data_IF_743338881810
#
_entry.id   IF_743338881810
#
_cell.length_a   1.000
_cell.length_b   1.000
_cell.length_c   1.000
_cell.angle_alpha   90.00
_cell.angle_beta   90.00
_cell.angle_gamma   90.00
#
_symmetry.space_group_name_H-M   'P 1'
#
loop_
_entity.id
_entity.type
_entity.pdbx_description
1 polymer ?
#
# COMPACT_ATOMS: atom_id res chain seq x y z
N UNK A 1 -24.73 -182.51 -13.56
CA UNK A 1 -24.18 -181.42 -13.87
C UNK A 1 -24.45 -180.14 -13.81
N UNK A 2 -25.36 -179.98 -15.40
CA UNK A 2 -26.34 -178.46 -15.29
C UNK A 2 -27.28 -178.43 -14.22
N UNK A 3 -27.60 -179.72 -12.79
CA UNK A 3 -28.56 -179.58 -12.16
C UNK A 3 -28.17 -178.82 -11.09
N UNK A 4 -27.50 -178.32 -10.84
CA UNK A 4 -27.20 -177.51 -9.46
C UNK A 4 -26.93 -176.24 -9.11
N UNK A 5 -27.12 -175.21 -10.66
CA UNK A 5 -27.65 -174.08 -10.67
C UNK A 5 -26.65 -172.89 -9.99
N UNK A 6 -25.16 -173.23 -9.97
CA UNK A 6 -24.47 -172.43 -9.52
C UNK A 6 -23.50 -171.73 -10.66
N UNK A 7 -23.41 -170.65 -10.48
CA UNK A 7 -22.85 -170.02 -12.15
C UNK A 7 -21.37 -169.96 -11.81
N UNK A 8 -20.91 -169.96 -13.17
CA UNK A 8 -19.54 -170.44 -13.51
C UNK A 8 -18.51 -169.67 -13.04
N UNK A 9 -18.96 -168.44 -12.52
CA UNK A 9 -17.98 -167.62 -11.73
C UNK A 9 -17.40 -167.74 -10.47
N UNK A 10 -18.41 -168.03 -9.86
CA UNK A 10 -18.31 -168.68 -8.78
C UNK A 10 -17.09 -170.20 -8.60
N UNK A 11 -17.65 -170.85 -9.29
CA UNK A 11 -17.25 -172.26 -9.81
C UNK A 11 -16.26 -172.21 -9.81
N UNK A 12 -15.62 -171.37 -10.52
CA UNK A 12 -14.07 -170.77 -10.82
C UNK A 12 -13.43 -170.76 -9.75
N UNK A 13 -13.84 -169.88 -9.06
CA UNK A 13 -13.36 -169.31 -7.56
C UNK A 13 -13.38 -170.37 -6.38
N UNK A 14 -14.58 -171.33 -5.94
CA UNK A 14 -14.20 -172.79 -5.76
C UNK A 14 -13.38 -173.32 -6.04
N UNK A 15 -13.15 -173.56 -7.31
CA UNK A 15 -11.84 -174.72 -8.00
C UNK A 15 -10.35 -174.59 -6.93
N UNK A 16 -10.13 -172.54 -7.91
CA UNK A 16 -8.90 -172.14 -7.29
C UNK A 16 -8.98 -172.07 -6.08
N UNK A 17 -9.90 -172.14 -4.72
CA UNK A 17 -9.28 -172.13 -3.43
C UNK A 17 -9.31 -173.40 -3.11
N UNK A 18 -9.97 -174.42 -3.33
CA UNK A 18 -9.41 -175.81 -3.63
C UNK A 18 -8.70 -176.11 -3.73
N UNK A 19 -8.09 -175.85 -4.47
CA UNK A 19 -6.94 -176.15 -5.21
C UNK A 19 -5.80 -175.68 -4.53
N UNK A 20 -6.02 -174.13 -4.05
CA UNK A 20 -5.28 -173.79 -2.91
C UNK A 20 -5.19 -174.51 -1.80
N UNK A 21 -5.63 -174.78 -1.28
CA UNK A 21 -5.93 -175.96 0.06
C UNK A 21 -5.28 -177.29 -0.20
N UNK A 22 -5.21 -177.66 -1.35
CA UNK A 22 -4.93 -178.69 -1.82
C UNK A 22 -3.23 -178.42 -1.73
N UNK A 23 -2.77 -177.58 -2.13
CA UNK A 23 -1.34 -176.97 -2.66
C UNK A 23 -0.75 -176.72 -0.87
N UNK A 24 -1.43 -176.42 0.31
CA UNK A 24 -0.98 -176.09 1.11
C UNK A 24 -1.20 -177.32 2.18
N UNK A 25 -1.90 -178.65 1.56
CA UNK A 25 -1.80 -180.12 2.57
C UNK A 25 -0.39 -180.44 1.78
N UNK A 26 -0.28 -180.38 0.84
CA UNK A 26 1.23 -180.63 0.15
C UNK A 26 2.57 -179.86 1.20
N UNK A 27 2.60 -178.63 1.11
CA UNK A 27 3.49 -177.89 1.89
C UNK A 27 3.25 -178.37 3.76
N UNK A 28 2.78 -178.04 3.69
CA UNK A 28 2.78 -177.78 5.72
C UNK A 28 1.99 -179.35 6.37
N UNK A 29 1.66 -180.36 5.31
CA UNK A 29 1.52 -182.33 5.68
C UNK A 29 0.25 -182.30 6.60
N UNK A 30 -0.84 -181.04 6.72
CA UNK A 30 -1.99 -180.94 7.18
C UNK A 30 -3.37 -181.65 6.08
N UNK A 31 -4.18 -182.45 6.59
CA UNK A 31 -5.11 -183.27 6.30
C UNK A 31 -6.21 -181.86 5.61
N UNK A 32 -6.65 -181.86 4.02
CA UNK A 32 -7.60 -180.86 3.93
C UNK A 32 -8.64 -180.69 4.18
N UNK A 33 -9.46 -181.61 5.21
CA UNK A 33 -10.31 -181.20 6.23
C UNK A 33 -10.38 -180.50 7.29
N UNK A 34 -8.71 -180.90 8.15
CA UNK A 34 -7.96 -179.20 8.83
C UNK A 34 -7.89 -177.94 8.26
N UNK A 35 -7.35 -178.09 7.26
CA UNK A 35 -7.06 -176.35 6.43
C UNK A 35 -8.00 -176.12 6.12
N UNK A 36 -9.31 -176.42 5.55
CA UNK A 36 -10.76 -176.53 5.21
C UNK A 36 -11.51 -175.38 6.54
N UNK A 37 -11.70 -176.62 7.58
CA UNK A 37 -11.97 -175.64 9.11
C UNK A 37 -11.35 -174.40 9.42
N UNK A 38 -9.92 -174.29 9.25
CA UNK A 38 -9.47 -173.14 9.69
C UNK A 38 -9.07 -172.27 8.82
N UNK A 39 -9.18 -172.20 7.36
CA UNK A 39 -9.92 -171.16 6.28
C UNK A 39 -11.42 -170.91 6.79
N UNK A 40 -12.61 -171.30 7.19
CA UNK A 40 -13.61 -171.23 7.36
C UNK A 40 -13.88 -170.09 8.67
N UNK A 41 -13.09 -170.76 9.58
CA UNK A 41 -12.78 -170.14 10.33
C UNK A 41 -12.34 -168.78 10.97
N UNK A 42 -10.78 -168.32 9.97
CA UNK A 42 -10.29 -167.20 9.41
C UNK A 42 -11.35 -166.64 8.55
N UNK A 43 -12.02 -167.09 7.77
CA UNK A 43 -12.92 -166.10 7.07
C UNK A 43 -14.20 -165.70 7.63
N UNK A 44 -14.53 -166.64 8.96
CA UNK A 44 -16.07 -165.77 9.74
C UNK A 44 -15.13 -165.20 10.89
N UNK A 45 -13.77 -164.94 10.99
CA UNK A 45 -13.22 -164.20 11.82
C UNK A 45 -13.13 -162.89 11.18
N UNK A 46 -12.21 -163.03 9.76
CA UNK A 46 -12.54 -161.61 8.62
C UNK A 46 -13.76 -160.98 8.62
N UNK A 47 -14.85 -161.54 8.57
CA UNK A 47 -16.13 -161.09 8.38
C UNK A 47 -16.89 -160.35 9.82
N UNK A 48 -16.11 -160.77 10.61
CA UNK A 48 -16.49 -160.69 12.39
C UNK A 48 -15.85 -159.18 12.32
N UNK A 49 -14.49 -159.56 11.82
CA UNK A 49 -13.52 -158.16 11.75
C UNK A 49 -14.34 -156.94 10.99
N UNK A 50 -14.46 -157.27 9.64
CA UNK A 50 -15.11 -156.39 8.45
C UNK A 50 -16.22 -155.63 9.01
N UNK A 51 -16.95 -156.68 9.96
CA UNK A 51 -18.02 -155.83 10.58
C UNK A 51 -17.48 -155.04 11.80
N UNK A 52 -16.72 -155.51 12.39
CA UNK A 52 -16.53 -154.36 13.73
C UNK A 52 -16.01 -153.44 13.04
N UNK A 53 -15.20 -153.47 12.00
CA UNK A 53 -14.26 -152.42 11.38
C UNK A 53 -15.89 -151.60 10.46
N UNK A 54 -16.61 -151.44 10.06
CA UNK A 54 -17.91 -150.83 9.49
C UNK A 54 -18.52 -150.43 11.09
N UNK A 55 -18.80 -150.45 11.86
CA UNK A 55 -19.12 -150.35 13.20
C UNK A 55 -18.42 -149.50 13.96
N UNK A 56 -17.03 -149.08 13.78
CA UNK A 56 -15.88 -148.07 14.00
C UNK A 56 -16.25 -147.23 13.50
N UNK A 57 -15.98 -147.41 12.31
CA UNK A 57 -16.39 -146.43 10.75
C UNK A 57 -16.94 -145.34 10.91
N UNK A 58 -18.52 -146.37 11.09
CA UNK A 58 -19.97 -145.49 11.52
C UNK A 58 -20.36 -144.80 12.98
N UNK A 59 -19.68 -144.99 14.23
CA UNK A 59 -19.24 -144.10 14.93
C UNK A 59 -17.95 -143.40 14.91
N UNK A 60 -17.02 -143.49 14.27
CA UNK A 60 -15.59 -142.52 14.02
C UNK A 60 -16.60 -141.54 12.92
N UNK A 61 -17.65 -141.67 12.10
CA UNK A 61 -18.08 -140.91 11.74
C UNK A 61 -19.63 -139.78 11.94
N UNK A 62 -20.07 -140.43 12.87
CA UNK A 62 -20.99 -140.04 13.45
C UNK A 62 -19.86 -138.93 14.88
N UNK A 63 -18.77 -138.88 15.54
CA UNK A 63 -18.26 -138.52 16.22
C UNK A 63 -17.66 -137.11 15.08
N UNK A 64 -17.50 -137.19 14.20
CA UNK A 64 -16.49 -136.37 13.37
C UNK A 64 -17.92 -135.03 12.99
N UNK A 65 -19.05 -135.71 12.58
CA UNK A 65 -20.35 -134.93 12.29
C UNK A 65 -20.53 -134.41 13.65
N UNK A 66 -20.95 -134.85 14.98
CA UNK A 66 -20.72 -133.99 16.06
C UNK A 66 -20.34 -132.87 16.46
N UNK A 67 -19.00 -133.39 16.24
CA UNK A 67 -17.29 -132.34 16.49
C UNK A 67 -17.86 -131.28 15.48
N UNK A 68 -18.04 -131.42 14.07
CA UNK A 68 -18.42 -130.40 13.21
C UNK A 68 -19.91 -129.51 14.05
N UNK A 69 -20.74 -129.93 14.00
CA UNK A 69 -21.75 -129.40 14.66
C UNK A 69 -21.62 -128.52 15.90
N UNK A 70 -20.24 -128.72 17.10
CA UNK A 70 -20.16 -128.74 17.71
C UNK A 70 -19.07 -127.15 17.30
N UNK A 71 -18.54 -127.15 16.61
CA UNK A 71 -17.14 -126.71 15.89
C UNK A 71 -18.13 -125.20 15.84
N UNK A 72 -19.28 -125.60 14.62
CA UNK A 72 -20.17 -124.70 13.68
C UNK A 72 -21.21 -123.56 15.54
N UNK A 73 -21.72 -124.39 15.89
CA UNK A 73 -22.03 -123.45 17.55
C UNK A 73 -21.33 -122.21 18.12
N UNK A 74 -19.85 -123.39 17.93
CA UNK A 74 -18.91 -122.20 18.73
C UNK A 74 -18.50 -120.81 17.63
N UNK A 75 -18.33 -121.28 16.56
CA UNK A 75 -18.29 -120.60 15.48
C UNK A 75 -19.32 -119.17 15.31
N UNK A 76 -21.00 -119.69 16.02
CA UNK A 76 -21.85 -119.12 15.91
C UNK A 76 -21.74 -117.85 17.06
N UNK A 77 -21.12 -118.77 18.48
CA UNK A 77 -21.31 -117.71 19.48
C UNK A 77 -20.19 -116.85 19.53
N UNK A 78 -19.02 -117.36 18.86
CA UNK A 78 -18.03 -116.04 18.46
C UNK A 78 -18.25 -114.88 17.99
N UNK A 79 -19.23 -115.54 16.91
CA UNK A 79 -19.84 -114.13 16.18
C UNK A 79 -20.78 -113.25 16.68
N UNK A 80 -21.74 -114.47 17.29
CA UNK A 80 -22.73 -112.84 18.31
C UNK A 80 -21.89 -112.18 19.67
N UNK A 81 -20.89 -113.04 19.62
CA UNK A 81 -20.31 -111.74 21.37
C UNK A 81 -19.45 -111.46 20.25
N UNK A 82 -19.07 -111.08 18.97
CA UNK A 82 -17.63 -110.31 18.24
C UNK A 82 -19.27 -108.98 17.96
N UNK A 83 -20.24 -109.18 17.96
CA UNK A 83 -21.10 -108.39 17.45
C UNK A 83 -21.48 -107.36 18.41
N UNK A 84 -22.11 -108.38 19.23
CA UNK A 84 -21.87 -107.19 20.81
C UNK A 84 -21.33 -106.55 21.28
N UNK A 85 -19.81 -107.36 21.23
CA UNK A 85 -18.62 -106.39 21.60
C UNK A 85 -18.13 -105.19 20.68
N UNK A 86 -18.45 -105.00 19.24
CA UNK A 86 -18.67 -104.30 18.61
C UNK A 86 -19.47 -103.20 18.55
N UNK A 87 -20.56 -103.61 18.61
CA UNK A 87 -22.03 -102.17 19.52
C UNK A 87 -21.63 -102.41 20.61
N UNK A 88 -20.75 -102.72 21.56
CA UNK A 88 -20.93 -101.95 23.10
C UNK A 88 -19.36 -100.85 22.83
N UNK A 89 -18.89 -101.22 21.88
CA UNK A 89 -17.21 -100.36 21.38
C UNK A 89 -17.70 -99.21 20.73
N UNK A 90 -18.70 -99.12 19.91
CA UNK A 90 -19.55 -97.85 19.39
C UNK A 90 -20.14 -97.29 20.01
N UNK A 91 -21.07 -97.83 21.07
CA UNK A 91 -21.60 -96.72 21.82
C UNK A 91 -20.70 -96.12 23.10
N UNK A 92 -19.53 -97.04 23.43
CA UNK A 92 -18.31 -96.36 24.14
C UNK A 92 -17.70 -95.14 23.52
N UNK A 93 -17.40 -95.07 22.37
CA UNK A 93 -17.15 -93.87 21.58
C UNK A 93 -18.27 -92.78 21.41
N UNK A 94 -19.34 -93.13 21.73
CA UNK A 94 -20.34 -91.63 22.00
C UNK A 94 -20.79 -91.89 22.91
N UNK A 95 -19.73 -92.32 24.24
CA UNK A 95 -19.80 -92.05 25.84
C UNK A 95 -21.48 -92.71 26.48
N UNK A 96 -21.59 -93.56 25.89
CA UNK A 96 -23.22 -94.43 26.27
C UNK A 96 -22.84 -95.79 26.87
N UNK A 97 -22.13 -95.70 28.29
CA UNK A 97 -21.95 -97.02 28.47
C UNK A 97 -23.67 -97.68 29.53
N UNK A 98 -23.35 -98.75 29.16
CA UNK A 98 -24.17 -100.21 29.65
C UNK A 98 -25.60 -99.34 30.46
N UNK A 99 -24.59 -98.75 31.73
CA UNK A 99 -25.59 -98.05 32.87
C UNK A 99 -26.30 -96.82 32.32
N UNK A 100 -25.90 -96.43 30.98
CA UNK A 100 -26.93 -95.16 30.49
C UNK A 100 -28.06 -96.33 29.62
N UNK A 101 -27.86 -97.05 29.27
CA UNK A 101 -28.92 -97.68 28.68
C UNK A 101 -30.39 -98.26 29.54
N UNK A 102 -29.19 -98.94 30.68
CA UNK A 102 -30.28 -99.42 31.58
C UNK A 102 -30.93 -98.00 32.17
N UNK A 103 -30.70 -96.71 32.34
CA UNK A 103 -31.56 -95.83 32.95
C UNK A 103 -32.22 -95.29 31.55
N UNK A 104 -32.10 -95.49 30.45
CA UNK A 104 -32.99 -95.33 29.29
C UNK A 104 -34.05 -95.96 29.10
N UNK A 105 -33.82 -97.44 29.71
CA UNK A 105 -34.94 -98.14 29.81
C UNK A 105 -35.39 -98.35 31.08
N UNK A 106 -35.13 -97.73 31.79
CA UNK A 106 -36.03 -97.55 32.83
C UNK A 106 -36.87 -96.02 32.94
N UNK A 107 -36.21 -95.30 32.56
CA UNK A 107 -37.00 -94.03 32.02
C UNK A 107 -37.87 -94.45 30.66
N UNK A 108 -37.36 -94.89 29.89
CA UNK A 108 -39.09 -95.92 28.49
C UNK A 108 -39.78 -96.47 29.77
N UNK A 109 -39.47 -97.39 30.34
CA UNK A 109 -40.74 -98.20 31.15
C UNK A 109 -41.36 -96.87 32.12
N UNK A 110 -40.77 -96.05 32.48
CA UNK A 110 -41.17 -94.97 33.15
C UNK A 110 -42.36 -93.78 32.63
N UNK A 111 -42.22 -94.11 31.41
CA UNK A 111 -42.56 -92.90 30.22
C UNK A 111 -44.02 -93.97 29.42
N UNK A 112 -43.49 -95.54 29.68
CA UNK A 112 -44.91 -96.06 28.97
C UNK A 112 -45.94 -96.15 29.99
N UNK A 113 -45.87 -95.78 31.44
CA UNK A 113 -46.10 -96.39 32.29
C UNK A 113 -47.32 -94.36 32.59
N UNK A 114 -46.50 -93.68 32.10
CA UNK A 114 -47.03 -92.26 32.30
C UNK A 114 -48.33 -91.71 30.87
N UNK A 115 -48.32 -92.85 29.76
CA UNK A 115 -49.08 -92.98 28.59
C UNK A 115 -48.48 -91.84 27.50
N UNK A 116 -47.31 -91.57 27.53
CA UNK A 116 -46.94 -90.48 26.93
C UNK A 116 -45.94 -91.05 25.81
N UNK A 117 -46.45 -91.01 24.42
CA UNK A 117 -46.11 -91.33 22.67
C UNK A 117 -44.17 -90.96 23.13
N UNK A 118 -43.52 -91.84 23.30
CA UNK A 118 -42.21 -91.79 22.81
C UNK A 118 -41.68 -90.92 21.91
N UNK A 119 -42.42 -91.20 20.59
CA UNK A 119 -42.08 -89.70 19.24
C UNK A 119 -42.40 -88.82 19.84
N UNK A 120 -43.25 -87.95 20.98
CA UNK A 120 -43.41 -86.80 21.17
C UNK A 120 -42.57 -86.35 22.04
N UNK A 121 -41.87 -87.19 22.97
CA UNK A 121 -40.50 -86.84 24.13
C UNK A 121 -39.03 -86.63 22.85
N UNK A 122 -39.16 -87.88 21.80
CA UNK A 122 -38.07 -87.17 21.08
C UNK A 122 -37.69 -86.04 20.29
N UNK A 123 -38.93 -85.83 19.91
CA UNK A 123 -39.46 -83.99 19.34
C UNK A 123 -39.47 -83.08 20.24
N UNK A 124 -39.61 -83.16 21.33
CA UNK A 124 -38.80 -82.47 22.02
C UNK A 124 -37.90 -82.17 22.91
N UNK A 125 -37.11 -83.32 23.13
CA UNK A 125 -35.31 -82.84 22.60
C UNK A 125 -34.60 -82.79 21.60
N UNK A 126 -36.02 -82.80 20.36
CA UNK A 126 -35.05 -81.95 19.33
C UNK A 126 -35.11 -80.73 18.94
N UNK A 127 -36.26 -80.22 19.83
CA UNK A 127 -36.61 -79.12 20.01
C UNK A 127 -35.64 -78.21 20.69
N UNK A 128 -35.29 -78.88 21.87
CA UNK A 128 -34.63 -78.68 22.96
C UNK A 128 -33.19 -78.80 22.74
N UNK A 129 -33.03 -78.96 21.58
CA UNK A 129 -31.63 -79.30 21.48
C UNK A 129 -31.24 -78.30 20.17
N UNK A 130 -32.20 -77.85 19.66
CA UNK A 130 -32.45 -77.02 18.72
C UNK A 130 -32.67 -75.52 19.65
N UNK A 131 -32.95 -75.38 20.58
CA UNK A 131 -33.06 -74.11 21.30
C UNK A 131 -31.46 -73.66 21.73
N UNK A 132 -31.20 -75.36 22.33
CA UNK A 132 -29.93 -74.84 23.11
C UNK A 132 -28.79 -74.57 22.07
N UNK A 133 -28.82 -74.82 20.56
CA UNK A 133 -28.32 -74.56 19.31
C UNK A 133 -28.36 -72.41 19.28
N UNK A 134 -29.61 -72.72 19.44
CA UNK A 134 -29.93 -71.31 19.36
C UNK A 134 -29.28 -70.31 20.67
N UNK A 135 -29.06 -70.77 21.51
CA UNK A 135 -28.99 -69.87 22.80
C UNK A 135 -27.29 -70.23 22.81
N UNK A 136 -26.75 -70.82 21.90
CA UNK A 136 -25.16 -70.70 21.82
C UNK A 136 -24.82 -69.94 20.58
N UNK A 137 -25.92 -69.91 19.68
CA UNK A 137 -25.85 -69.10 18.41
C UNK A 137 -26.11 -67.56 19.31
N UNK A 138 -26.97 -66.87 19.99
CA UNK A 138 -27.10 -65.65 20.40
C UNK A 138 -26.40 -65.41 21.80
N UNK A 139 -25.50 -66.24 22.19
CA UNK A 139 -24.46 -66.12 23.32
C UNK A 139 -23.06 -65.62 22.87
N UNK A 140 -22.47 -66.21 21.29
CA UNK A 140 -21.64 -65.86 20.71
C UNK A 140 -22.10 -64.86 20.10
N UNK A 141 -23.08 -64.13 19.93
CA UNK A 141 -23.80 -62.94 18.89
C UNK A 141 -23.76 -61.25 20.34
N UNK A 142 -24.02 -62.01 21.58
CA UNK A 142 -23.92 -61.25 22.98
C UNK A 142 -22.69 -61.00 23.04
N UNK A 143 -21.43 -62.15 22.58
CA UNK A 143 -20.03 -61.63 23.12
C UNK A 143 -19.38 -60.51 21.97
N UNK A 144 -20.06 -60.83 20.51
CA UNK A 144 -19.29 -60.39 19.55
C UNK A 144 -19.96 -58.98 19.62
N UNK A 145 -21.24 -58.31 20.40
CA UNK A 145 -21.96 -57.19 20.24
C UNK A 145 -21.12 -56.35 21.47
N UNK A 146 -20.43 -57.24 22.78
CA UNK A 146 -19.89 -56.58 23.46
C UNK A 146 -18.12 -56.09 23.39
N UNK A 147 -17.64 -56.78 22.53
CA UNK A 147 -16.28 -56.27 21.80
C UNK A 147 -16.59 -55.15 21.37
N UNK A 148 -17.82 -55.41 20.78
CA UNK A 148 -17.80 -54.00 19.43
C UNK A 148 -18.31 -53.04 20.69
N UNK A 149 -19.10 -52.97 21.66
CA UNK A 149 -19.14 -51.77 22.41
C UNK A 149 -17.80 -51.24 23.28
N UNK A 150 -17.17 -52.38 23.68
CA UNK A 150 -15.96 -51.70 24.10
C UNK A 150 -15.16 -50.86 23.54
N UNK A 151 -15.13 -51.49 21.96
CA UNK A 151 -14.43 -50.99 21.01
C UNK A 151 -14.91 -49.09 20.62
N UNK A 152 -16.18 -48.99 20.44
CA UNK A 152 -17.17 -47.92 20.38
C UNK A 152 -16.74 -46.67 21.40
N UNK A 153 -16.91 -47.54 22.95
CA UNK A 153 -16.30 -46.54 24.10
C UNK A 153 -14.93 -45.92 24.01
N UNK A 154 -14.39 -47.28 23.25
CA UNK A 154 -12.62 -46.81 23.32
C UNK A 154 -12.38 -45.19 22.24
N UNK A 155 -13.35 -45.40 21.07
CA UNK A 155 -13.16 -44.80 19.96
C UNK A 155 -13.45 -43.46 20.91
N UNK A 156 -14.69 -43.18 21.21
CA UNK A 156 -15.16 -42.06 21.92
C UNK A 156 -14.53 -42.01 22.83
N UNK A 157 -13.88 -42.28 23.97
CA UNK A 157 -12.74 -42.12 24.25
C UNK A 157 -11.97 -40.91 23.83
N UNK A 158 -10.90 -41.73 22.98
CA UNK A 158 -9.99 -41.11 22.12
C UNK A 158 -11.00 -39.70 21.71
N UNK A 159 -11.66 -39.79 21.11
CA UNK A 159 -12.67 -38.29 20.18
C UNK A 159 -12.79 -37.50 21.47
N UNK A 160 -13.12 -38.01 22.48
CA UNK A 160 -13.41 -36.67 23.59
C UNK A 160 -12.32 -36.23 24.13
N UNK A 161 -10.88 -37.15 24.46
CA UNK A 161 -9.39 -36.83 24.81
C UNK A 161 -9.24 -35.76 23.53
N UNK A 162 -9.23 -35.72 21.85
CA UNK A 162 -8.94 -35.04 20.88
C UNK A 162 -9.51 -33.56 21.04
N UNK A 163 -10.91 -34.14 21.48
CA UNK A 163 -11.80 -32.72 21.42
C UNK A 163 -11.30 -31.55 22.70
N UNK A 164 -10.83 -32.35 23.75
CA UNK A 164 -10.29 -31.32 25.05
C UNK A 164 -9.14 -30.76 24.26
N UNK A 165 -8.49 -31.36 23.77
CA UNK A 165 -6.91 -30.36 23.28
C UNK A 165 -7.08 -29.74 22.24
N UNK A 166 -8.16 -29.99 20.98
CA UNK A 166 -9.25 -28.70 20.38
C UNK A 166 -9.61 -27.43 21.25
N UNK A 167 -10.18 -27.98 22.65
CA UNK A 167 -10.92 -26.98 23.18
C UNK A 167 -9.94 -26.75 23.89
N UNK A 168 -8.79 -26.62 24.47
CA UNK A 168 -7.29 -25.92 24.39
C UNK A 168 -6.99 -24.92 23.82
N UNK A 169 -8.04 -24.14 22.89
CA UNK A 169 -7.94 -23.31 22.46
C UNK A 169 -8.04 -22.26 23.01
N UNK A 170 -8.90 -22.27 24.28
CA UNK A 170 -9.65 -21.70 25.47
C UNK A 170 -8.18 -20.36 25.78
N UNK A 171 -7.47 -20.76 26.25
CA UNK A 171 -5.79 -20.05 26.40
C UNK A 171 -5.47 -19.11 25.35
N UNK A 172 -5.91 -19.44 24.54
CA UNK A 172 -5.49 -18.56 23.44
C UNK A 172 -6.29 -17.81 23.21
N UNK A 173 -7.81 -17.59 22.98
CA UNK A 173 -8.74 -16.81 23.26
C UNK A 173 -8.28 -16.06 24.62
N UNK A 174 -8.05 -16.48 25.36
CA UNK A 174 -8.12 -15.18 26.41
C UNK A 174 -6.45 -14.63 26.10
N UNK A 175 -5.46 -15.37 25.52
CA UNK A 175 -4.55 -14.58 24.73
C UNK A 175 -4.76 -13.45 24.06
N UNK A 176 -5.45 -13.51 22.80
CA UNK A 176 -5.69 -12.63 22.32
C UNK A 176 -6.72 -11.80 22.69
N UNK A 177 -7.67 -11.69 23.64
CA UNK A 177 -8.52 -11.10 24.57
C UNK A 177 -7.85 -9.83 25.14
N UNK A 178 -6.32 -10.64 25.70
CA UNK A 178 -5.52 -9.79 26.83
C UNK A 178 -4.21 -8.75 25.32
N UNK A 179 -4.33 -9.65 24.21
CA UNK A 179 -3.95 -8.23 22.93
C UNK A 179 -4.57 -7.51 22.67
N UNK A 180 -6.21 -8.12 22.26
CA UNK A 180 -7.04 -6.84 21.74
C UNK A 180 -7.28 -5.72 22.65
N UNK A 181 -7.14 -6.43 24.09
CA UNK A 181 -7.20 -5.09 25.37
C UNK A 181 -5.81 -4.16 24.73
N UNK A 182 -4.89 -4.64 25.09
CA UNK A 182 -3.87 -3.87 25.30
C UNK A 182 -3.74 -2.85 23.58
N UNK A 183 -3.94 -3.66 22.33
CA UNK A 183 -4.03 -2.83 21.09
C UNK A 183 -4.68 -1.86 21.49
N UNK A 184 -6.26 -2.19 22.07
CA UNK A 184 -7.19 -0.83 22.48
C UNK A 184 -6.65 0.44 23.46
N UNK A 185 -5.72 -0.26 24.27
CA UNK A 185 -5.57 0.84 25.18
C UNK A 185 -4.35 1.70 24.06
N UNK A 186 -3.29 1.01 23.02
CA UNK A 186 -2.69 1.68 22.30
C UNK A 186 -2.97 2.65 21.45
N UNK A 187 -4.50 2.10 20.98
CA UNK A 187 -5.24 3.13 19.96
C UNK A 187 -5.89 4.22 20.63
N UNK A 188 -5.84 4.05 21.76
CA UNK A 188 -6.69 5.51 22.42
C UNK A 188 -5.31 6.28 22.86
N UNK A 189 -4.15 5.59 23.60
CA UNK A 189 -3.00 6.38 23.32
C UNK A 189 -2.77 7.10 22.42
N UNK A 190 -2.51 6.82 21.08
CA UNK A 190 -2.31 7.42 19.83
C UNK A 190 -3.27 8.41 19.44
N UNK A 191 -4.78 7.96 19.63
CA UNK A 191 -5.40 8.98 19.37
C UNK A 191 -5.36 10.23 20.35
N UNK A 192 -4.77 10.42 21.66
CA UNK A 192 -4.87 11.42 22.35
C UNK A 192 -3.38 12.18 21.78
N UNK A 193 -2.37 11.11 21.58
CA UNK A 193 -1.45 11.71 21.01
C UNK A 193 -1.68 12.40 19.56
N UNK A 194 -2.08 12.06 18.69
CA UNK A 194 -2.50 12.68 17.77
C UNK A 194 -3.19 14.06 17.93
N UNK A 195 -4.20 13.97 19.18
CA UNK A 195 -5.13 15.39 19.35
C UNK A 195 -4.06 16.36 20.18
N UNK A 196 -3.05 16.36 20.81
CA UNK A 196 -2.20 16.78 21.33
C UNK A 196 -1.30 17.51 19.90
N UNK A 197 -0.39 17.08 19.49
CA UNK A 197 0.19 16.92 18.42
C UNK A 197 -0.56 18.18 17.32
N UNK A 198 -2.24 17.86 17.03
CA UNK A 198 -3.09 18.91 16.67
C UNK A 198 -3.08 19.70 17.14
N UNK A 199 -2.95 20.17 18.36
CA UNK A 199 -3.51 21.44 19.53
C UNK A 199 -1.81 22.38 19.41
N UNK A 200 -1.25 21.80 19.30
CA UNK A 200 0.41 22.35 18.84
C UNK A 200 0.80 22.72 18.01
N UNK A 201 -0.20 22.20 16.78
CA UNK A 201 0.39 22.32 15.46
C UNK A 201 -0.31 23.84 15.43
N UNK A 202 -1.55 24.03 15.75
CA UNK A 202 -2.68 25.47 15.89
C UNK A 202 -2.36 26.34 16.58
N UNK A 203 -1.60 26.19 17.69
CA UNK A 203 -0.31 27.13 18.34
C UNK A 203 0.62 27.51 17.58
N UNK A 204 1.58 26.62 17.01
CA UNK A 204 2.33 27.27 16.05
C UNK A 204 2.32 28.02 14.96
N UNK A 205 0.95 27.25 14.15
CA UNK A 205 -0.06 28.58 13.41
C UNK A 205 -0.10 29.99 13.44
N UNK A 206 -0.83 29.96 14.82
CA UNK A 206 -1.07 31.21 15.61
C UNK A 206 0.24 32.09 15.92
N UNK A 207 0.90 31.21 16.24
CA UNK A 207 2.85 32.30 16.62
C UNK A 207 3.38 32.40 15.59
N UNK A 208 3.13 31.94 14.40
CA UNK A 208 3.74 32.38 12.70
C UNK A 208 2.85 33.35 12.58
N UNK A 209 1.74 33.06 12.48
CA UNK A 209 0.61 34.37 12.30
C UNK A 209 0.92 35.84 12.53
N UNK A 210 0.74 35.96 14.09
CA UNK A 210 1.44 36.67 15.11
C UNK A 210 2.69 37.35 14.23
N UNK A 211 4.08 36.40 14.44
CA UNK A 211 4.91 36.71 14.43
C UNK A 211 5.33 37.25 12.54
N UNK A 212 4.30 36.81 11.48
CA UNK A 212 3.81 37.32 9.87
C UNK A 212 3.85 39.06 10.16
N UNK A 213 2.60 38.98 11.66
CA UNK A 213 1.92 40.50 11.78
C UNK A 213 3.31 41.70 12.59
N UNK A 214 4.31 40.91 13.08
CA UNK A 214 4.86 41.92 13.33
C UNK A 214 6.07 42.20 12.48
N UNK A 215 6.25 41.23 11.55
CA UNK A 215 7.19 41.13 10.63
C UNK A 215 6.64 42.50 9.77
N UNK A 216 5.64 43.04 9.94
CA UNK A 216 4.90 43.79 8.69
C UNK A 216 4.80 44.91 9.65
N UNK A 217 4.46 44.84 10.89
CA UNK A 217 4.85 46.39 11.80
C UNK A 217 6.03 46.91 11.93
N UNK A 218 7.05 46.01 11.70
CA UNK A 218 8.52 46.22 11.33
C UNK A 218 8.79 46.93 10.78
N UNK A 219 8.39 46.30 9.26
CA UNK A 219 8.53 46.68 8.18
C UNK A 219 8.23 48.23 7.88
N UNK A 220 6.49 48.32 8.45
CA UNK A 220 5.68 49.84 8.62
C UNK A 220 6.77 50.64 9.52
N UNK A 221 7.26 50.33 10.33
CA UNK A 221 8.31 51.13 11.50
C UNK A 221 9.33 51.96 10.71
N UNK A 222 9.84 50.94 10.29
CA UNK A 222 11.36 51.38 9.43
C UNK A 222 10.70 51.87 8.37
N UNK A 223 9.69 51.68 6.87
CA UNK A 223 9.47 53.29 6.40
C UNK A 223 8.94 54.20 7.03
N UNK A 224 8.43 54.43 8.17
CA UNK A 224 8.17 55.37 9.22
C UNK A 224 9.45 56.60 9.42
N UNK A 225 10.55 55.05 10.24
CA UNK A 225 11.48 55.69 10.23
C UNK A 225 12.66 56.26 9.36
N UNK A 226 12.52 55.64 8.26
CA UNK A 226 13.30 56.35 7.06
C UNK A 226 12.71 57.81 6.24
N UNK A 227 11.21 58.09 6.60
CA UNK A 227 10.34 58.73 6.11
C UNK A 227 10.88 60.27 7.08
N UNK A 228 10.89 59.83 8.28
CA UNK A 228 10.99 61.00 9.84
C UNK A 228 12.82 61.56 9.33
N UNK A 229 13.50 59.83 9.04
CA UNK A 229 14.64 60.85 8.86
C UNK A 229 15.07 61.90 7.88
N UNK A 230 14.19 61.72 6.14
CA UNK A 230 14.38 62.56 5.36
C UNK A 230 13.94 63.42 5.87
N UNK A 231 12.67 64.14 6.53
CA UNK A 231 12.10 64.97 7.33
C UNK A 231 12.99 65.59 7.78
N UNK A 232 13.79 64.73 8.97
CA UNK A 232 14.71 65.63 9.25
C UNK A 232 15.74 66.62 8.88
N UNK A 233 16.40 65.43 7.61
CA UNK A 233 17.78 65.68 6.81
C UNK A 233 17.14 67.39 5.88
N UNK A 234 15.67 66.82 5.37
CA UNK A 234 15.56 68.43 4.93
C UNK A 234 15.02 69.86 5.60
N UNK A 235 14.63 69.34 7.30
CA UNK A 235 14.50 70.91 8.24
C UNK A 235 16.22 70.89 8.41
N UNK A 236 17.12 70.24 8.55
CA UNK A 236 18.38 70.68 8.88
C UNK A 236 18.78 71.36 7.30
N UNK A 237 18.43 70.95 6.35
CA UNK A 237 19.21 71.44 5.11
C UNK A 237 18.33 73.14 5.26
N UNK A 238 16.87 73.27 5.88
CA UNK A 238 16.33 74.75 5.89
C UNK A 238 17.02 75.09 6.95
N UNK A 239 17.41 74.65 8.15
CA UNK A 239 17.87 75.75 9.28
C UNK A 239 19.32 76.10 8.96
N UNK A 240 19.86 74.83 8.05
CA UNK A 240 21.22 75.86 7.14
C UNK A 240 20.97 76.80 6.49
N UNK A 241 20.16 76.92 5.59
CA UNK A 241 19.39 78.20 4.91
C UNK A 241 19.20 79.49 5.69
N UNK A 242 18.68 78.92 6.77
CA UNK A 242 17.97 79.76 7.66
C UNK A 242 19.14 81.06 8.17
N UNK A 243 20.14 79.91 8.82
CA UNK A 243 21.07 80.43 9.24
C UNK A 243 22.06 81.28 8.21
N UNK A 244 22.21 80.93 7.62
CA UNK A 244 22.94 81.58 6.11
C UNK A 244 22.40 82.98 6.41
N UNK A 245 21.23 82.95 6.09
CA UNK A 245 20.57 84.09 5.64
C UNK A 245 20.74 84.95 6.88
N UNK A 246 20.60 84.44 7.96
CA UNK A 246 20.54 85.66 9.34
C UNK A 246 21.99 85.94 9.45
N UNK A 247 23.08 85.38 9.05
CA UNK A 247 24.44 85.76 8.67
C UNK A 247 24.76 86.70 8.38
N UNK A 248 23.72 86.79 6.73
CA UNK A 248 23.96 87.94 6.24
C UNK A 248 23.12 89.13 6.36
N UNK A 249 22.07 88.70 7.17
CA UNK A 249 21.27 90.20 7.60
C UNK A 249 22.00 90.88 8.92
N UNK A 250 22.96 89.49 9.53
CA UNK A 250 23.62 90.76 10.52
C UNK A 250 24.72 91.34 10.06
N UNK A 251 25.42 90.82 8.82
CA UNK A 251 26.56 91.68 8.35
C UNK A 251 26.09 93.11 7.10
N UNK A 252 24.87 93.18 7.29
CA UNK A 252 23.94 93.99 6.56
C UNK A 252 23.76 94.88 7.54
N UNK A 253 23.10 94.88 8.97
CA UNK A 253 23.11 95.59 10.11
C UNK A 253 24.19 96.14 10.80
N UNK A 254 25.45 95.33 11.14
CA UNK A 254 26.61 95.78 11.13
C UNK A 254 27.20 97.06 9.91
N UNK A 255 27.19 96.88 8.82
CA UNK A 255 27.52 97.74 7.73
C UNK A 255 26.05 98.72 8.00
N UNK A 256 25.00 98.59 8.03
CA UNK A 256 24.25 99.89 8.39
C UNK A 256 24.69 100.65 9.59
N UNK A 257 24.79 100.29 10.55
CA UNK A 257 25.35 100.74 11.86
C UNK A 257 26.63 100.92 11.51
N UNK A 258 27.71 100.98 10.86
CA UNK A 258 28.95 101.97 10.55
C UNK A 258 28.68 102.77 9.54
N UNK A 259 27.97 102.68 8.89
CA UNK A 259 27.40 103.90 8.02
C UNK A 259 26.90 104.97 8.82
N UNK A 260 26.11 104.16 9.37
CA UNK A 260 24.81 105.38 10.49
C UNK A 260 25.45 105.98 11.74
N UNK A 261 26.86 105.52 12.13
CA UNK A 261 27.84 106.25 13.11
C UNK A 261 29.10 107.52 12.00
N UNK A 262 29.26 107.19 10.90
CA UNK A 262 29.80 108.01 10.19
C UNK A 262 29.08 108.85 9.44
N UNK A 263 27.61 108.76 9.36
CA UNK A 263 26.95 110.07 8.94
C UNK A 263 26.70 111.19 10.24
N UNK A 264 26.81 110.12 11.33
CA UNK A 264 26.25 110.75 12.71
C UNK A 264 27.32 111.49 13.10
N UNK A 265 28.90 111.41 13.07
CA UNK A 265 29.82 111.89 13.39
C UNK A 265 30.90 111.84 12.11
N UNK A 266 31.02 113.58 11.33
CA UNK A 266 31.60 113.26 9.97
C UNK A 266 33.33 114.16 10.56
N UNK A 267 33.37 115.03 11.77
CA UNK A 267 35.03 115.02 12.21
C UNK A 267 35.61 114.21 12.64
N UNK A 268 35.45 112.93 12.78
CA UNK A 268 36.11 111.62 13.34
C UNK A 268 36.72 110.99 12.96
N UNK A 269 36.39 110.85 11.54
CA UNK A 269 36.51 109.94 10.58
C UNK A 269 38.12 109.35 10.27
N UNK A 270 38.92 108.63 10.33
CA UNK A 270 40.12 107.91 10.16
C UNK A 270 39.58 107.70 8.56
N UNK A 271 41.21 106.95 7.76
CA UNK A 271 41.14 107.00 6.38
C UNK A 271 41.31 105.13 6.49
N UNK A 272 41.17 105.05 7.78
CA UNK A 272 41.18 103.18 8.45
C UNK A 272 38.95 103.12 8.16
N UNK A 273 38.67 103.93 8.50
CA UNK A 273 37.80 103.62 8.73
C UNK A 273 36.33 103.82 7.62
N UNK A 274 37.32 104.56 6.52
CA UNK A 274 36.44 104.84 5.02
C UNK A 274 37.22 103.22 4.21
N UNK A 275 38.06 103.33 4.81
CA UNK A 275 38.74 101.52 4.13
C UNK A 275 37.79 100.50 4.41
N UNK A 276 37.12 100.30 5.58
CA UNK A 276 35.99 99.04 6.23
C UNK A 276 35.03 99.77 5.64
N UNK A 277 34.86 100.71 5.23
CA UNK A 277 33.38 100.92 4.30
C UNK A 277 32.87 100.91 3.38
N UNK A 278 34.46 100.81 2.88
CA UNK A 278 34.60 100.93 0.77
C UNK A 278 34.77 99.15 0.81
N UNK A 279 35.12 98.83 1.72
CA UNK A 279 35.25 97.07 1.86
C UNK A 279 33.77 96.34 2.15
N UNK A 280 32.90 97.17 3.22
CA UNK A 280 31.00 96.79 3.06
C UNK A 280 30.52 97.04 1.83
N UNK A 281 30.85 98.66 1.42
CA UNK A 281 30.06 99.02 0.34
C UNK A 281 30.26 97.88 -1.08
N UNK A 282 31.46 97.69 -1.03
CA UNK A 282 31.89 96.65 -1.94
C UNK A 282 31.38 95.42 -1.60
N UNK A 283 31.00 94.91 -0.66
CA UNK A 283 30.66 93.55 -0.33
C UNK A 283 29.04 93.48 -0.99
N UNK A 284 28.18 95.27 -0.21
CA UNK A 284 26.83 95.11 -0.39
C UNK A 284 26.43 95.21 -2.30
N UNK A 285 28.06 95.98 -2.63
CA UNK A 285 27.26 96.00 -4.67
C UNK A 285 27.62 94.59 -4.97
N UNK A 286 28.42 93.60 -4.78
CA UNK A 286 28.57 92.50 -4.92
C UNK A 286 27.00 91.67 -4.57
N UNK A 287 26.51 91.81 -3.62
CA UNK A 287 25.41 91.27 -3.21
C UNK A 287 23.65 91.37 -4.09
N UNK A 288 24.42 93.09 -4.48
CA UNK A 288 23.18 93.80 -5.32
C UNK A 288 23.18 93.18 -6.46
N UNK A 289 24.44 92.97 -7.05
CA UNK A 289 24.78 92.86 -8.56
C UNK A 289 23.98 91.24 -9.00
N UNK A 290 23.58 90.43 -7.87
CA UNK A 290 22.31 89.36 -8.55
C UNK A 290 22.63 88.27 -7.74
N UNK A 291 22.38 87.46 -6.39
CA UNK A 291 22.51 86.53 -5.68
C UNK A 291 21.40 86.44 -4.94
N UNK A 292 20.54 86.84 -5.12
CA UNK A 292 19.19 87.06 -4.08
C UNK A 292 17.67 87.58 -4.86
N UNK A 293 16.60 86.77 -5.18
CA UNK A 293 15.65 87.30 -6.18
C UNK A 293 14.94 87.94 -5.30
N UNK A 294 15.15 88.34 -3.93
CA UNK A 294 14.00 88.11 -2.88
C UNK A 294 14.22 89.52 -1.91
N UNK A 295 14.60 90.26 -2.08
CA UNK A 295 14.53 91.89 -1.34
C UNK A 295 14.01 92.86 -2.00
N UNK A 296 12.66 93.01 -1.24
CA UNK A 296 12.03 94.32 -1.79
C UNK A 296 12.79 95.20 -1.92
N UNK A 297 12.68 95.97 -3.22
CA UNK A 297 13.25 97.35 -3.71
C UNK A 297 12.87 98.12 -2.44
N UNK A 298 13.80 98.47 -2.13
CA UNK A 298 14.20 100.00 -1.05
C UNK A 298 13.06 100.97 -1.80
N UNK A 299 12.23 101.79 -1.15
CA UNK A 299 11.04 102.67 -1.30
C UNK A 299 11.58 103.57 -2.02
N UNK A 300 11.05 103.84 -3.30
CA UNK A 300 11.91 104.51 -4.32
C UNK A 300 11.65 106.41 -3.79
N UNK A 301 10.85 106.81 -2.59
CA UNK A 301 10.94 108.25 -1.97
C UNK A 301 12.13 108.05 -1.00
N UNK A 302 12.78 107.19 -0.47
CA UNK A 302 14.23 106.85 0.41
C UNK A 302 15.25 107.18 -0.50
N UNK A 303 14.75 106.01 -1.56
CA UNK A 303 16.55 106.41 -2.60
C UNK A 303 16.19 107.63 -3.00
N UNK A 304 15.11 108.77 -3.13
CA UNK A 304 15.51 110.00 -3.80
C UNK A 304 15.69 110.39 -2.65
N UNK A 305 15.18 110.64 -1.45
CA UNK A 305 15.73 111.09 -0.25
C UNK A 305 17.59 111.30 -0.24
N UNK A 306 17.85 109.94 -0.58
CA UNK A 306 19.18 109.66 -0.07
C UNK A 306 20.31 110.90 -1.18
N UNK A 307 19.40 110.31 -2.33
CA UNK A 307 20.22 111.05 -3.70
C UNK A 307 19.94 112.59 -3.45
N UNK A 308 19.05 113.62 -3.12
CA UNK A 308 19.32 114.55 -2.68
C UNK A 308 20.25 114.65 -1.58
N UNK A 309 20.02 114.01 -0.34
CA UNK A 309 20.82 114.42 0.89
C UNK A 309 22.76 114.55 0.09
N UNK A 310 23.00 113.30 -0.93
CA UNK A 310 24.37 113.15 -1.16
C UNK A 310 24.39 114.60 -2.45
N UNK A 311 23.62 114.69 -2.93
CA UNK A 311 23.62 116.14 -3.86
C UNK A 311 23.56 117.08 -3.03
N UNK A 312 22.96 117.28 -2.54
CA UNK A 312 23.11 118.66 -1.58
C UNK A 312 24.48 118.40 -0.41
N UNK A 313 24.86 117.43 -0.24
CA UNK A 313 26.29 117.66 0.77
C UNK A 313 27.60 117.15 -0.12
N UNK A 314 27.57 116.83 -1.66
CA UNK A 314 28.79 116.51 -2.83
C UNK A 314 28.66 117.69 -3.44
N UNK A 315 27.76 118.30 -3.86
CA UNK A 315 27.68 119.72 -4.76
C UNK A 315 28.54 120.91 -4.06
N UNK A 316 28.74 121.29 -3.25
CA UNK A 316 29.27 122.65 -2.94
C UNK A 316 30.85 121.97 -3.06
N UNK A 317 31.23 121.32 -2.70
CA UNK A 317 32.39 120.30 -2.57
C UNK A 317 32.75 120.31 -4.12
N UNK A 318 31.94 119.74 -5.33
CA UNK A 318 31.97 119.74 -6.78
C UNK A 318 32.33 121.24 -7.42
N UNK A 319 31.89 122.11 -6.51
CA UNK A 319 31.20 123.68 -7.28
C UNK A 319 32.30 124.59 -6.70
N UNK A 320 32.94 123.93 -5.92
CA UNK A 320 34.31 124.68 -5.65
C UNK A 320 35.47 124.13 -6.29
N UNK A 321 36.07 123.27 -6.40
CA UNK A 321 37.38 122.57 -6.66
C UNK A 321 37.32 122.53 -7.83
N UNK A 322 36.55 122.07 -9.19
CA UNK A 322 36.38 121.37 -10.12
C UNK A 322 36.03 121.39 -11.78
N UNK A 323 34.92 122.71 -11.74
CA UNK A 323 34.45 123.12 -13.03
C UNK A 323 33.89 124.38 -13.01
N UNK A 324 35.57 125.05 -13.87
CA UNK A 324 35.10 126.99 -14.31
C UNK A 324 33.67 126.67 -15.45
N UNK A 325 33.10 128.43 -14.74
CA UNK A 325 31.68 128.60 -15.37
C UNK A 325 31.37 128.61 -16.77
N UNK A 326 32.20 128.60 -17.61
CA UNK A 326 32.37 128.46 -19.11
C UNK A 326 31.89 127.31 -19.66
N UNK A 327 32.42 126.14 -18.54
CA UNK A 327 32.15 124.88 -18.65
C UNK A 327 30.56 124.58 -18.86
N UNK A 328 30.12 125.25 -17.59
CA UNK A 328 28.88 125.18 -17.80
C UNK A 328 27.74 125.99 -18.90
N UNK A 329 28.11 126.41 -19.28
CA UNK A 329 27.61 127.67 -20.37
C UNK A 329 27.79 126.50 -21.25
N UNK A 330 28.72 126.29 -21.54
CA UNK A 330 29.04 124.99 -23.29
C UNK A 330 28.20 124.01 -22.92
N UNK A 331 28.30 123.38 -21.79
CA UNK A 331 27.44 122.28 -21.18
C UNK A 331 25.92 122.06 -21.59
N UNK A 332 25.80 123.39 -21.32
CA UNK A 332 24.44 123.75 -20.86
C UNK A 332 23.93 124.16 -22.78
N UNK A 333 24.54 124.77 -23.25
CA UNK A 333 24.34 125.09 -25.12
C UNK A 333 24.03 123.35 -25.45
N UNK A 334 25.28 122.50 -25.40
CA UNK A 334 24.96 121.23 -25.85
C UNK A 334 23.78 120.45 -25.48
N UNK A 335 23.72 120.70 -24.37
CA UNK A 335 23.02 119.66 -24.07
C UNK A 335 21.06 120.55 -24.38
N UNK A 336 20.89 121.68 -24.85
CA UNK A 336 19.91 122.18 -25.25
C UNK A 336 19.98 121.41 -26.84
N UNK A 337 21.23 121.56 -27.70
CA UNK A 337 20.75 121.07 -28.89
C UNK A 337 20.56 119.58 -29.02
N UNK A 338 20.99 119.09 -28.27
CA UNK A 338 21.19 117.03 -28.34
C UNK A 338 19.68 117.00 -27.88
N UNK A 339 18.88 118.00 -26.62
CA UNK A 339 17.65 117.70 -26.99
C UNK A 339 16.47 118.04 -27.76
N UNK A 340 17.24 119.26 -28.55
CA UNK A 340 16.82 119.73 -29.52
C UNK A 340 16.45 118.54 -30.62
N UNK A 341 17.52 118.36 -30.77
CA UNK A 341 18.23 116.47 -32.16
C UNK A 341 17.39 115.95 -31.78
N UNK A 342 16.86 114.95 -30.19
CA UNK A 342 16.60 114.02 -29.90
C UNK A 342 14.90 113.94 -29.66
N UNK A 343 14.28 115.69 -29.73
CA UNK A 343 12.81 115.84 -29.87
C UNK A 343 12.63 115.38 -31.43
N UNK A 344 13.09 115.60 -32.38
CA UNK A 344 13.49 115.67 -33.87
C UNK A 344 13.36 114.21 -34.25
N UNK A 345 14.52 113.32 -33.62
CA UNK A 345 14.33 111.88 -34.13
C UNK A 345 13.55 111.45 -33.13
N UNK A 346 12.83 111.72 -32.26
CA UNK A 346 11.73 111.10 -31.84
C UNK A 346 9.96 111.28 -32.68
N UNK A 347 10.23 112.59 -33.02
CA UNK A 347 9.38 112.77 -34.03
C UNK A 347 8.90 111.74 -35.45
N UNK A 348 10.47 111.77 -35.97
CA UNK A 348 11.06 110.90 -37.12
C UNK A 348 10.35 109.77 -36.71
N UNK A 349 10.79 108.71 -35.74
CA UNK A 349 10.60 107.52 -35.24
C UNK A 349 9.19 107.33 -35.04
N UNK A 350 8.30 108.06 -34.56
CA UNK A 350 7.25 108.13 -34.71
C UNK A 350 6.06 108.36 -36.08
N UNK A 351 6.64 109.07 -36.90
CA UNK A 351 6.15 109.01 -38.51
C UNK A 351 6.73 107.47 -39.32
N UNK A 352 7.92 106.99 -39.12
CA UNK A 352 8.05 105.58 -39.58
C UNK A 352 7.21 104.67 -38.94
N UNK A 353 7.30 104.03 -37.45
CA UNK A 353 6.21 103.76 -36.66
C UNK A 353 4.91 103.66 -37.30
N UNK A 354 4.34 104.91 -37.81
CA UNK A 354 3.11 104.46 -38.02
C UNK A 354 3.08 103.99 -39.42
N UNK A 355 4.00 104.71 -40.39
CA UNK A 355 3.87 103.76 -41.54
C UNK A 355 4.37 102.38 -41.39
N UNK A 356 4.76 101.57 -40.76
CA UNK A 356 4.93 100.33 -40.51
C UNK A 356 3.94 99.90 -39.54
N UNK A 357 3.33 100.30 -39.24
CA UNK A 357 1.63 99.82 -38.53
C UNK A 357 0.89 99.66 -39.69
N UNK A 358 0.86 100.74 -40.79
CA UNK A 358 -0.09 101.38 -41.87
C UNK A 358 0.36 99.56 -42.39
N UNK A 359 1.53 99.49 -43.06
CA UNK A 359 2.04 98.12 -43.70
C UNK A 359 2.33 96.75 -43.07
N UNK A 360 1.53 96.37 -41.89
CA UNK A 360 1.26 95.30 -41.01
C UNK A 360 -0.08 95.24 -41.11
N UNK A 361 -0.99 96.02 -41.72
CA UNK A 361 -2.61 95.34 -41.79
C UNK A 361 -2.63 94.04 -42.54
N UNK A 362 -1.99 93.56 -43.39
CA UNK A 362 -2.42 92.62 -44.47
C UNK A 362 -1.17 91.15 -44.05
N UNK A 363 -1.77 90.67 -42.75
CA UNK A 363 -2.43 89.15 -43.00
C UNK A 363 -2.10 88.49 -41.71
N UNK A 364 -3.13 87.88 -41.40
CA UNK A 364 -3.15 86.95 -39.94
C UNK A 364 -2.16 86.22 -39.56
N UNK A 365 -2.13 86.03 -38.04
CA UNK A 365 -1.13 84.73 -37.42
C UNK A 365 -2.03 83.70 -36.92
N UNK A 366 -1.31 82.28 -37.56
CA UNK A 366 -2.01 81.22 -37.23
C UNK A 366 -1.13 80.68 -35.97
N UNK A 367 -1.79 80.42 -34.50
CA UNK A 367 -1.58 80.15 -33.48
C UNK A 367 -1.16 78.40 -33.54
N UNK A 368 -0.03 77.80 -33.32
CA UNK A 368 -0.24 76.29 -32.94
C UNK A 368 -0.86 76.08 -32.27
N UNK A 369 -1.57 75.20 -32.12
CA UNK A 369 -2.49 74.25 -31.50
C UNK A 369 -1.92 72.81 -31.53
N UNK A 370 -1.53 72.31 -30.52
CA UNK A 370 -0.77 71.01 -30.01
C UNK A 370 -2.29 69.52 -30.47
N UNK A 371 -2.11 68.91 -31.69
CA UNK A 371 -2.83 67.93 -31.86
C UNK A 371 -2.62 66.99 -30.78
N UNK A 372 -3.67 66.01 -30.39
CA UNK A 372 -3.65 64.93 -29.54
C UNK A 372 -3.20 63.84 -29.86
N UNK A 373 -2.13 63.20 -29.68
CA UNK A 373 -1.39 61.58 -30.72
C UNK A 373 -2.37 60.88 -29.99
N UNK A 374 -3.30 59.75 -30.63
CA UNK A 374 -3.32 58.26 -30.63
C UNK A 374 -2.01 57.64 -30.41
N UNK A 375 -2.20 56.41 -29.20
CA UNK A 375 -1.80 55.65 -28.77
C UNK A 375 -0.71 54.34 -29.72
N UNK A 376 0.09 54.60 -30.30
CA UNK A 376 0.46 53.42 -31.13
C UNK A 376 0.84 52.17 -31.12
N UNK A 377 0.52 50.94 -32.11
CA UNK A 377 0.83 49.79 -31.70
C UNK A 377 1.73 49.04 -31.98
N UNK A 378 2.03 48.21 -31.42
CA UNK A 378 3.21 46.82 -32.16
C UNK A 378 3.05 46.07 -33.33
N UNK A 379 3.60 45.72 -34.31
CA UNK A 379 3.77 44.90 -35.54
C UNK A 379 4.56 44.23 -35.77
N UNK A 380 4.48 42.38 -35.86
CA UNK A 380 5.30 41.90 -36.30
C UNK A 380 5.68 42.01 -37.33
N UNK A 381 7.24 41.70 -37.69
CA UNK A 381 8.31 42.19 -38.85
C UNK A 381 7.72 41.16 -39.93
N UNK A 382 7.51 40.18 -40.06
CA UNK A 382 7.08 39.01 -40.74
C UNK A 382 5.73 38.90 -41.15
N UNK A 383 4.75 38.86 -40.39
CA UNK A 383 3.51 38.90 -40.47
C UNK A 383 2.51 39.98 -41.12
N UNK A 384 3.27 41.20 -40.50
CA UNK A 384 2.59 42.66 -40.31
C UNK A 384 1.21 42.89 -39.85
N UNK A 385 1.01 41.88 -38.95
CA UNK A 385 -0.11 41.77 -38.24
C UNK A 385 0.09 42.91 -36.72
N UNK A 386 -0.74 43.39 -36.67
CA UNK A 386 -0.78 44.64 -35.41
C UNK A 386 -1.24 43.68 -34.42
N UNK A 387 -0.44 43.85 -33.07
CA UNK A 387 -0.94 43.01 -32.09
C UNK A 387 -2.04 43.80 -30.79
N UNK A 388 -2.78 43.16 -30.50
CA UNK A 388 -3.87 43.56 -29.50
C UNK A 388 -3.08 44.19 -28.17
N UNK A 389 -3.75 45.39 -27.67
CA UNK A 389 -3.62 46.17 -26.67
C UNK A 389 -4.50 46.10 -25.34
N UNK A 390 -4.65 44.91 -25.03
CA UNK A 390 -5.69 44.73 -23.65
C UNK A 390 -4.37 44.18 -22.69
N UNK A 391 -3.16 44.56 -22.74
CA UNK A 391 -2.24 44.14 -21.65
C UNK A 391 -2.53 45.00 -20.52
N UNK A 392 -3.11 46.37 -20.81
CA UNK A 392 -3.22 47.17 -19.91
C UNK A 392 -1.46 47.88 -19.09
N UNK A 393 -0.36 47.53 -19.54
CA UNK A 393 1.09 47.83 -18.93
C UNK A 393 1.50 49.32 -20.10
N UNK A 394 1.08 50.01 -19.69
CA UNK A 394 2.08 51.19 -20.05
C UNK A 394 3.54 51.32 -20.18
N UNK A 395 4.30 51.58 -20.73
CA UNK A 395 6.11 51.40 -21.15
C UNK A 395 6.09 52.52 -21.78
N UNK A 396 7.26 53.20 -21.34
CA UNK A 396 7.64 53.95 -22.09
C UNK A 396 9.16 53.44 -22.15
N UNK A 397 9.40 53.98 -24.25
CA UNK A 397 10.02 53.24 -24.68
C UNK A 397 10.84 54.53 -25.54
N UNK A 398 12.42 55.12 -25.04
CA UNK A 398 12.83 55.50 -25.68
C UNK A 398 13.59 54.76 -27.09
N UNK A 399 13.69 56.01 -28.23
CA UNK A 399 13.62 55.45 -29.51
C UNK A 399 15.62 55.48 -29.37
N UNK A 400 16.03 54.27 -29.98
CA UNK A 400 17.82 54.48 -30.25
C UNK A 400 18.12 55.26 -31.27
N UNK A 401 17.14 55.95 -31.92
CA UNK A 401 17.91 56.91 -33.18
C UNK A 401 17.70 58.55 -32.80
N UNK A 402 16.65 59.09 -31.92
CA UNK A 402 16.07 60.16 -31.58
C UNK A 402 15.70 60.81 -29.92
N UNK A 403 16.41 59.45 -29.23
CA UNK A 403 16.01 59.85 -27.59
C UNK A 403 14.65 59.77 -27.18
N UNK A 404 13.80 60.35 -28.17
CA UNK A 404 12.30 60.77 -28.02
C UNK A 404 11.53 59.79 -27.46
N UNK A 405 11.02 60.08 -26.32
CA UNK A 405 10.08 58.68 -25.93
C UNK A 405 8.82 58.44 -26.09
N UNK A 406 8.28 57.84 -26.26
CA UNK A 406 7.27 57.34 -26.64
C UNK A 406 6.00 56.34 -25.25
N UNK A 407 4.98 56.91 -25.25
CA UNK A 407 4.34 55.98 -24.69
C UNK A 407 3.63 55.15 -25.63
N UNK A 408 3.84 53.78 -24.74
CA UNK A 408 2.79 52.14 -25.98
C UNK A 408 2.43 51.81 -24.85
N UNK A 409 1.53 50.86 -25.14
CA UNK A 409 0.67 49.89 -24.18
C UNK A 409 0.90 48.45 -25.06
N UNK A 410 1.45 47.37 -23.91
CA UNK A 410 2.54 46.60 -23.91
C UNK A 410 1.31 44.95 -25.07
N UNK A 411 1.69 44.43 -25.66
CA UNK A 411 0.75 43.50 -25.95
C UNK A 411 0.28 42.22 -24.88
N UNK A 412 -0.46 41.58 -25.34
CA UNK A 412 -0.85 40.21 -24.47
C UNK A 412 0.48 39.13 -24.60
N UNK A 413 0.62 38.54 -23.05
CA UNK A 413 1.56 37.72 -23.15
C UNK A 413 1.82 36.14 -23.82
N UNK A 414 0.34 35.78 -24.18
CA UNK A 414 0.38 34.60 -25.45
C UNK A 414 0.73 35.46 -26.42
N UNK A 415 0.15 36.35 -26.70
CA UNK A 415 0.72 37.04 -28.20
C UNK A 415 2.80 37.31 -28.17
N UNK A 416 3.05 37.55 -27.28
CA UNK A 416 4.25 37.46 -27.11
C UNK A 416 5.39 35.97 -27.24
N UNK A 417 4.57 35.46 -26.60
CA UNK A 417 5.23 33.57 -26.95
C UNK A 417 5.16 33.44 -28.21
N UNK A 418 3.94 33.57 -28.37
CA UNK A 418 3.70 33.28 -29.68
C UNK A 418 4.91 33.48 -30.93
N UNK A 419 4.86 35.24 -30.69
CA UNK A 419 5.66 36.04 -31.53
C UNK A 419 7.50 34.78 -31.14
N UNK A 420 7.54 35.05 -30.35
CA UNK A 420 8.97 34.29 -29.41
C UNK A 420 8.90 33.05 -30.28
N UNK A 421 7.80 32.25 -30.30
CA UNK A 421 8.29 30.66 -30.71
C UNK A 421 8.26 30.80 -31.75
N UNK A 422 7.65 31.66 -32.78
CA UNK A 422 8.19 31.97 -34.39
C UNK A 422 8.95 33.04 -34.71
N UNK A 423 9.73 33.08 -34.20
CA UNK A 423 11.69 33.61 -34.02
C UNK A 423 10.71 35.19 -35.17
N UNK A 424 9.87 35.91 -34.69
CA UNK A 424 9.37 36.77 -35.30
C UNK A 424 10.22 38.51 -34.79
N UNK A 425 10.19 39.55 -35.18
CA UNK A 425 10.77 40.50 -34.75
C UNK A 425 9.90 41.64 -34.35
N UNK A 426 9.24 41.91 -32.60
CA UNK A 426 8.28 43.40 -33.17
C UNK A 426 9.07 44.35 -33.67
N UNK A 427 8.39 45.60 -34.12
CA UNK A 427 8.67 46.72 -34.44
C UNK A 427 7.86 47.85 -34.23
N UNK A 428 8.23 48.36 -33.98
CA UNK A 428 7.30 49.94 -33.86
C UNK A 428 8.09 51.16 -34.27
N UNK A 429 7.35 51.96 -34.87
CA UNK A 429 7.59 53.32 -35.93
C UNK A 429 7.67 54.44 -34.80
N UNK A 430 8.98 55.11 -34.35
CA UNK A 430 8.73 56.19 -33.64
C UNK A 430 8.72 57.71 -34.36
N UNK A 431 7.42 57.89 -33.28
CA UNK A 431 6.69 59.19 -33.59
C UNK A 431 7.80 60.85 -34.42
N UNK A 432 9.16 60.86 -33.79
CA UNK A 432 9.54 61.61 -34.21
C UNK A 432 10.56 61.86 -35.43
N UNK A 433 10.97 60.73 -35.53
CA UNK A 433 12.09 60.18 -36.84
C UNK A 433 11.49 59.58 -37.81
N UNK A 434 10.68 58.85 -37.42
CA UNK A 434 9.84 57.88 -38.60
C UNK A 434 10.24 56.45 -38.65
N UNK A 435 11.69 56.24 -38.03
CA UNK A 435 12.09 55.40 -37.94
C UNK A 435 11.48 53.82 -37.19
N UNK A 436 12.03 52.77 -37.91
CA UNK A 436 11.25 51.44 -37.26
C UNK A 436 12.37 51.35 -36.10
N UNK A 437 11.72 50.38 -35.03
CA UNK A 437 12.85 50.33 -33.64
C UNK A 437 12.26 48.79 -33.48
N UNK A 438 13.64 47.83 -33.89
CA UNK A 438 12.72 46.54 -33.60
C UNK A 438 13.26 46.42 -31.98
N UNK A 439 12.78 45.72 -31.72
CA UNK A 439 12.65 45.27 -30.28
C UNK A 439 12.61 43.22 -30.20
N UNK A 440 13.16 42.70 -29.37
CA UNK A 440 12.86 41.13 -29.12
C UNK A 440 11.75 40.87 -28.60
N UNK A 441 10.65 40.00 -28.76
CA UNK A 441 9.47 39.58 -28.01
C UNK A 441 10.01 39.21 -26.54
N UNK A 442 11.21 38.17 -26.25
CA UNK A 442 11.63 37.60 -25.59
C UNK A 442 12.49 38.49 -24.48
N UNK A 443 12.64 39.60 -24.67
CA UNK A 443 13.43 40.35 -24.05
C UNK A 443 11.97 41.31 -23.13
N UNK A 444 10.95 41.12 -23.73
CA UNK A 444 9.70 42.30 -23.07
C UNK A 444 8.82 40.95 -22.12
N UNK A 445 9.05 39.60 -22.71
CA UNK A 445 8.33 38.67 -21.94
C UNK A 445 8.95 38.26 -20.48
N UNK A 446 10.74 38.21 -20.59
CA UNK A 446 11.13 38.40 -19.46
C UNK A 446 11.15 39.43 -18.23
N UNK A 447 11.28 40.45 -19.07
CA UNK A 447 11.13 42.26 -18.33
C UNK A 447 9.68 42.49 -17.48
N UNK A 448 8.80 42.20 -18.43
CA UNK A 448 7.37 42.53 -17.82
C UNK A 448 6.04 41.56 -17.45
N UNK A 449 6.83 40.03 -17.86
CA UNK A 449 5.59 38.67 -17.82
C UNK A 449 6.22 37.78 -16.73
N UNK A 450 7.81 37.73 -16.34
CA UNK A 450 8.35 36.97 -15.39
C UNK A 450 8.35 37.72 -14.24
N UNK A 451 7.94 37.64 -13.24
CA UNK A 451 8.24 38.00 -11.95
C UNK A 451 9.37 38.10 -11.36
#
# INVERSE_FOLDING_TARGET
MKQAGVPQTQLKRYIKGVNKLRQLEKQYGKPFQVLFREYEKRFRDSVKLEYSINELLEKRRKIEEDLRVYMEQQRLTLETVNRVNNIIRSLEKYGVNIGHLENLAKVAAKVSETGTDFKQVFETFAKLEEAENRLKETQAMIEENEKRLEEVETELQRKIARLREVSGVEPDIEKLSETLSKLRTEVELLEKREEELRQKNNELAREYEALLGFRTDTASLLKLIEEKRNELNRLDEELARVRDTLQTLEEEVASARSLLLLLQNPELVKKEDLETLSRQLANLSNIKAGQMPELKALEPSLLENVRKRVVELVMPVIRSELVPHWVFEKLEKEFKEVAARKAQLEEENERLRNELNQLRGTKPQTAVQAVPQLPRKFQLLKKKTELSTDSGIKIKLKCVYCQNSSLMILPNKQELEEAASSNDVLVTTCGSCGKDIPIDPRFLIDRFFKG
#
